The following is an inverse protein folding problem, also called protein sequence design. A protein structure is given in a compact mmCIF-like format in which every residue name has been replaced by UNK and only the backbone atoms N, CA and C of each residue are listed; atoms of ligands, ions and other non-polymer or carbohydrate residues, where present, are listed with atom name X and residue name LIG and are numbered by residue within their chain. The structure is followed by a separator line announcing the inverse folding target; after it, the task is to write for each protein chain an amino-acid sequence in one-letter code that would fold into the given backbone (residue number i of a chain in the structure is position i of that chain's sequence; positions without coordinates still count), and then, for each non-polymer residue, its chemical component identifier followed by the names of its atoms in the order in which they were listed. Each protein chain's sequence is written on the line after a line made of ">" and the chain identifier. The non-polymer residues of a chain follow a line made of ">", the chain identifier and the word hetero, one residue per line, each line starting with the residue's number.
data_IF_360328344671
#
_entry.id   IF_360328344671
#
_cell.length_a   1.000
_cell.length_b   1.000
_cell.length_c   1.000
_cell.angle_alpha   90.00
_cell.angle_beta   90.00
_cell.angle_gamma   90.00
#
_symmetry.space_group_name_H-M   'P 1'
#
loop_
_entity.id
_entity.type
_entity.pdbx_description
1 polymer ?
#
# COMPACT_ATOMS: atom_id res chain seq x y z
N UNK A 1 32.12 3.78 -45.17
CA UNK A 1 31.91 2.89 -44.51
C UNK A 1 31.27 3.10 -42.97
N UNK A 2 30.73 4.01 -43.05
CA UNK A 2 30.18 4.36 -41.62
C UNK A 2 28.77 4.47 -40.89
N UNK A 3 28.24 3.75 -41.63
CA UNK A 3 26.29 3.61 -41.31
C UNK A 3 25.79 2.79 -40.33
N UNK A 4 26.91 2.35 -39.67
CA UNK A 4 26.59 0.79 -38.83
C UNK A 4 26.59 1.45 -36.99
N UNK A 5 27.22 2.04 -36.95
CA UNK A 5 27.35 2.22 -35.36
C UNK A 5 26.24 3.57 -35.45
N UNK A 6 25.77 4.20 -36.23
CA UNK A 6 24.68 5.30 -35.19
C UNK A 6 23.51 4.66 -35.28
N UNK A 7 23.10 3.88 -36.65
CA UNK A 7 22.11 3.13 -36.83
C UNK A 7 21.72 1.78 -35.35
N UNK A 8 22.86 1.09 -34.82
CA UNK A 8 23.11 0.65 -33.54
C UNK A 8 22.66 1.20 -32.28
N UNK A 9 22.97 2.79 -32.34
CA UNK A 9 22.81 3.59 -31.10
C UNK A 9 21.45 4.16 -31.65
N UNK A 10 20.72 4.21 -32.33
CA UNK A 10 19.52 4.51 -32.80
C UNK A 10 18.26 3.84 -32.57
N UNK A 11 18.65 2.12 -32.44
CA UNK A 11 17.34 0.96 -32.28
C UNK A 11 17.86 1.09 -31.11
N UNK A 12 19.14 0.99 -30.30
CA UNK A 12 18.89 0.90 -28.72
C UNK A 12 18.13 1.75 -28.27
N UNK A 13 18.44 3.17 -28.47
CA UNK A 13 17.76 4.61 -27.89
C UNK A 13 15.72 3.98 -28.02
N UNK A 14 15.58 4.10 -29.06
CA UNK A 14 14.37 3.80 -29.27
C UNK A 14 13.27 2.47 -28.91
N UNK A 15 14.25 1.09 -28.79
CA UNK A 15 14.23 0.17 -27.74
C UNK A 15 13.75 0.39 -26.30
N UNK A 16 14.94 1.28 -25.75
CA UNK A 16 14.87 1.60 -24.72
C UNK A 16 13.53 2.63 -24.06
N UNK A 17 13.06 3.47 -25.04
CA UNK A 17 12.18 4.53 -25.20
C UNK A 17 11.11 3.43 -25.44
N UNK A 18 10.53 2.74 -26.08
CA UNK A 18 9.86 2.02 -26.10
C UNK A 18 9.28 1.19 -24.98
N UNK A 19 10.59 0.50 -24.46
CA UNK A 19 10.60 -0.74 -22.95
C UNK A 19 10.23 0.29 -21.85
N UNK A 20 10.46 1.46 -21.67
CA UNK A 20 9.87 2.92 -20.83
C UNK A 20 8.36 3.25 -20.99
N UNK A 21 8.31 3.15 -21.98
CA UNK A 21 6.29 3.32 -22.64
C UNK A 21 5.32 2.08 -22.06
N UNK A 22 6.17 0.93 -21.84
CA UNK A 22 5.21 0.48 -21.22
C UNK A 22 3.82 0.09 -20.30
N UNK A 23 2.92 0.25 -20.52
CA UNK A 23 1.62 0.56 -19.55
C UNK A 23 1.60 -1.13 -18.74
N UNK A 24 2.16 -0.54 -17.28
CA UNK A 24 1.94 -1.48 -16.25
C UNK A 24 0.58 -2.37 -16.06
N UNK A 25 -0.21 -2.82 -16.89
CA UNK A 25 -1.36 -3.29 -16.72
C UNK A 25 -1.55 -4.11 -15.22
N UNK A 26 -1.79 -3.74 -14.49
CA UNK A 26 -2.36 -4.63 -13.31
C UNK A 26 -3.48 -5.60 -13.33
N UNK A 27 -3.05 -6.72 -13.52
CA UNK A 27 -3.92 -7.51 -13.10
C UNK A 27 -5.27 -7.32 -12.26
N UNK A 28 -6.35 -7.19 -12.44
CA UNK A 28 -7.40 -7.05 -11.54
C UNK A 28 -7.83 -8.56 -11.20
N UNK A 29 -7.04 -9.03 -10.22
CA UNK A 29 -7.89 -10.43 -9.86
C UNK A 29 -9.55 -9.92 -9.14
N UNK A 30 -10.38 -10.80 -9.58
CA UNK A 30 -11.40 -10.81 -9.85
C UNK A 30 -12.09 -10.68 -7.99
N UNK A 31 -12.81 -9.36 -7.77
CA UNK A 31 -13.35 -9.07 -6.33
C UNK A 31 -14.94 -10.40 -6.62
N UNK A 32 -14.70 -11.59 -5.81
CA UNK A 32 -15.51 -12.32 -5.63
C UNK A 32 -16.36 -11.54 -4.31
N UNK A 33 -17.77 -11.47 -4.51
CA UNK A 33 -18.81 -11.23 -3.51
C UNK A 33 -18.26 -12.26 -2.13
N UNK A 34 -18.03 -11.17 -1.06
CA UNK A 34 -17.90 -12.16 0.06
C UNK A 34 -19.34 -12.19 0.37
N UNK A 35 -19.88 -13.24 0.62
CA UNK A 35 -21.12 -13.55 0.95
C UNK A 35 -20.82 -13.16 3.21
N UNK A 36 -21.47 -12.47 3.49
CA UNK A 36 -21.31 -11.89 4.72
C UNK A 36 -21.79 -12.91 5.81
N UNK A 37 -21.00 -13.35 5.89
CA UNK A 37 -20.72 -14.52 7.21
C UNK A 37 -21.17 -13.65 8.25
N UNK A 38 -22.30 -13.34 8.79
CA UNK A 38 -23.01 -12.86 10.43
C UNK A 38 -22.20 -13.68 11.31
N UNK A 39 -21.33 -12.83 11.73
CA UNK A 39 -20.74 -13.21 12.88
C UNK A 39 -21.86 -13.20 14.29
N UNK A 40 -21.83 -14.26 14.85
CA UNK A 40 -22.68 -14.41 15.97
C UNK A 40 -22.48 -12.91 17.08
N UNK A 41 -23.65 -12.55 17.41
CA UNK A 41 -23.67 -11.28 18.24
C UNK A 41 -22.47 -11.45 19.49
N UNK A 42 -21.56 -10.48 19.41
CA UNK A 42 -20.79 -10.59 20.59
C UNK A 42 -21.52 -10.21 21.86
N UNK A 43 -21.44 -11.54 22.60
CA UNK A 43 -22.02 -11.13 23.79
C UNK A 43 -21.08 -10.15 24.27
N UNK A 44 -22.01 -9.06 25.03
CA UNK A 44 -21.57 -8.08 26.16
C UNK A 44 -20.62 -8.70 27.60
N UNK A 45 -19.68 -9.66 27.04
CA UNK A 45 -19.47 -9.80 28.42
C UNK A 45 -18.18 -8.59 28.74
N UNK A 46 -18.61 -7.88 29.85
CA UNK A 46 -17.43 -6.59 29.85
C UNK A 46 -16.56 -7.02 29.84
N UNK A 47 -15.31 -5.73 29.41
CA UNK A 47 -13.77 -6.63 28.91
C UNK A 47 -13.28 -7.03 30.21
N UNK A 48 -12.87 -8.24 29.77
CA UNK A 48 -12.24 -9.40 31.13
C UNK A 48 -10.90 -9.04 30.91
N UNK A 49 -10.02 -8.84 31.88
CA UNK A 49 -8.65 -8.92 32.63
C UNK A 49 -7.34 -8.63 31.28
N UNK A 50 -7.80 -9.50 30.86
CA UNK A 50 -7.44 -9.78 29.17
C UNK A 50 -7.13 -9.31 28.27
N UNK A 51 -8.06 -8.15 28.26
CA UNK A 51 -8.47 -7.42 27.15
C UNK A 51 -7.90 -5.87 27.38
N UNK A 52 -7.79 -5.91 28.99
CA UNK A 52 -6.91 -4.15 29.26
C UNK A 52 -5.72 -4.48 29.62
N UNK A 53 -4.92 -5.84 29.59
CA UNK A 53 -3.42 -5.88 29.07
C UNK A 53 -3.25 -5.44 28.11
N UNK A 54 -4.02 -6.89 27.10
CA UNK A 54 -3.51 -6.49 25.48
C UNK A 54 -3.34 -5.18 24.85
N UNK A 55 -4.30 -3.82 25.47
CA UNK A 55 -4.55 -2.76 24.82
C UNK A 55 -3.31 -1.78 25.40
N UNK A 56 -2.98 -2.54 27.06
CA UNK A 56 -2.06 -1.10 27.44
C UNK A 56 -1.11 -1.35 27.03
N UNK A 57 -0.34 -2.84 26.70
CA UNK A 57 0.65 -3.58 25.90
C UNK A 57 1.20 -2.60 24.34
N UNK A 58 -0.43 -2.82 23.55
CA UNK A 58 -0.13 -2.15 22.38
C UNK A 58 -0.07 -0.18 22.56
N UNK A 59 -0.95 0.02 23.26
CA UNK A 59 -0.78 1.23 23.50
C UNK A 59 1.19 1.79 24.29
N UNK A 60 1.32 0.81 25.12
CA UNK A 60 2.78 1.31 25.19
C UNK A 60 4.00 0.86 23.97
N UNK A 61 3.59 0.08 23.59
CA UNK A 61 4.57 -0.21 21.85
C UNK A 61 4.19 0.87 21.02
N UNK A 62 2.93 1.25 20.81
CA UNK A 62 2.53 2.44 19.83
C UNK A 62 3.74 3.98 20.12
N UNK A 63 3.68 4.15 21.53
CA UNK A 63 3.88 5.46 22.01
C UNK A 63 5.59 5.39 21.63
N UNK A 64 6.40 4.40 21.58
CA UNK A 64 7.59 4.51 21.26
C UNK A 64 8.43 4.31 20.16
N UNK A 65 7.39 4.03 18.92
CA UNK A 65 7.25 4.21 17.74
C UNK A 65 7.62 5.74 17.12
N UNK A 66 8.56 5.83 16.64
CA UNK A 66 8.67 7.29 15.91
C UNK A 66 7.82 7.19 14.41
N UNK A 67 6.70 7.25 14.59
CA UNK A 67 5.48 7.42 13.17
C UNK A 67 6.04 8.81 12.56
N UNK A 68 6.48 8.40 10.92
CA UNK A 68 6.32 9.17 10.12
C UNK A 68 5.59 9.32 9.50
N UNK A 69 4.59 10.74 8.98
CA UNK A 69 3.56 10.28 7.78
C UNK A 69 4.28 11.26 6.92
N UNK A 70 3.80 10.34 5.57
CA UNK A 70 4.38 10.71 4.36
C UNK A 70 3.44 11.11 3.40
N UNK A 71 3.83 12.46 3.02
CA UNK A 71 2.63 13.07 2.17
C UNK A 71 2.86 12.45 1.03
N UNK A 72 1.25 12.18 0.44
CA UNK A 72 1.40 11.24 -1.12
C UNK A 72 1.08 11.94 -1.85
N UNK A 73 1.74 12.79 -2.92
CA UNK A 73 2.10 14.07 -3.76
C UNK A 73 1.83 13.17 -5.09
N UNK A 74 0.50 11.96 -5.01
CA UNK A 74 0.07 11.27 -6.58
C UNK A 74 1.30 10.07 -6.28
N UNK A 75 2.02 9.56 -5.66
CA UNK A 75 3.09 8.15 -5.92
C UNK A 75 2.47 7.15 -5.67
N UNK A 76 1.32 6.92 -4.67
CA UNK A 76 0.58 5.60 -4.97
C UNK A 76 -0.73 5.46 -5.43
N UNK A 77 -1.49 6.71 -4.72
CA UNK A 77 -2.95 6.86 -5.39
C UNK A 77 -3.45 7.76 -5.45
N UNK A 78 -4.20 8.77 -6.09
CA UNK A 78 -4.66 9.91 -5.68
C UNK A 78 -5.86 10.18 -4.60
N UNK A 79 -6.34 8.89 -3.93
CA UNK A 79 -7.15 8.72 -2.72
C UNK A 79 -6.31 9.10 -1.50
N UNK A 80 -4.99 8.51 -1.48
CA UNK A 80 -4.58 9.17 -0.46
C UNK A 80 -3.60 10.12 0.03
N UNK A 81 -3.95 10.81 1.16
CA UNK A 81 -3.43 12.24 1.38
C UNK A 81 -2.09 11.71 2.37
N UNK A 82 -1.84 10.68 2.74
CA UNK A 82 -0.48 10.34 3.55
C UNK A 82 -0.88 8.49 4.07
N UNK A 83 0.73 8.57 4.71
CA UNK A 83 1.14 7.26 4.81
C UNK A 83 1.77 6.84 5.23
N UNK A 84 1.59 6.04 6.68
CA UNK A 84 2.63 5.48 6.92
C UNK A 84 3.46 4.20 6.46
N UNK A 85 4.93 4.20 6.59
CA UNK A 85 5.83 2.89 6.62
C UNK A 85 6.05 2.60 7.87
N UNK A 86 5.67 1.11 8.16
CA UNK A 86 6.18 0.78 9.20
C UNK A 86 7.38 -0.39 8.66
N UNK A 87 7.33 -1.47 9.51
CA UNK A 87 8.36 -2.38 9.01
C UNK A 87 8.08 -3.64 7.55
N UNK A 88 6.77 -3.91 8.19
CA UNK A 88 6.13 -5.34 7.70
C UNK A 88 4.98 -4.67 6.95
N UNK A 89 4.66 -3.66 6.92
CA UNK A 89 3.38 -2.58 5.94
C UNK A 89 3.08 -1.28 6.71
N UNK A 90 2.52 -0.82 5.28
CA UNK A 90 2.43 0.48 4.86
C UNK A 90 0.40 0.46 5.78
N UNK A 91 0.42 1.46 6.26
CA UNK A 91 -1.05 1.94 6.63
C UNK A 91 -1.22 3.30 5.77
N UNK A 92 -2.59 3.07 4.74
CA UNK A 92 -3.20 4.68 4.32
C UNK A 92 -3.88 5.06 4.35
N UNK A 93 -4.00 6.99 4.50
CA UNK A 93 -4.90 7.31 4.89
C UNK A 93 -5.34 8.04 3.86
N UNK A 94 -6.99 7.94 3.33
CA UNK A 94 -7.76 8.62 2.75
C UNK A 94 -8.80 9.10 3.12
N UNK A 95 -9.80 9.53 2.63
CA UNK A 95 -10.95 10.53 3.36
C UNK A 95 -11.67 9.49 4.13
N UNK A 96 -11.80 8.74 3.19
CA UNK A 96 -12.91 7.35 3.76
C UNK A 96 -12.40 6.21 4.93
N UNK A 97 -11.27 6.64 5.55
CA UNK A 97 -10.39 5.90 6.72
C UNK A 97 -9.16 5.36 6.26
N UNK A 98 -8.73 4.14 7.02
CA UNK A 98 -7.73 3.75 6.75
C UNK A 98 -7.83 2.44 5.68
N UNK A 99 -6.79 2.16 5.25
CA UNK A 99 -6.50 0.52 4.07
C UNK A 99 -5.24 0.42 4.67
#
# INVERSE_FOLDING_TARGET
>A
MKRSASSVFALTVVLLVVLLLQPVTALAAGFAPATPLVPPAPSLAGPGPVQGQARANVISSLGQLPLYFIENQGQVDSQVAYYLAGGESSIYFRSGGLT
#
